data_IF_021206814172
#
_entry.id   IF_021206814172
#
_cell.length_a   1.000
_cell.length_b   1.000
_cell.length_c   1.000
_cell.angle_alpha   90.00
_cell.angle_beta   90.00
_cell.angle_gamma   90.00
#
_symmetry.space_group_name_H-M   'P 1'
#
loop_
_entity.id
_entity.type
_entity.pdbx_description
1 polymer ?
#
# COMPACT_ATOMS: atom_id res chain seq x y z
N UNK A 1 2.55 -3.55 17.92
CA UNK A 1 2.21 -3.37 16.56
C UNK A 1 3.26 -2.99 15.81
N UNK A 2 3.15 -3.87 14.44
CA UNK A 2 3.68 -4.09 13.42
C UNK A 2 3.63 -2.47 12.56
N UNK A 3 4.69 -2.41 11.86
CA UNK A 3 4.24 -1.32 10.49
C UNK A 3 3.51 -1.04 9.79
N UNK A 4 2.57 -2.08 9.52
CA UNK A 4 1.61 -2.51 8.70
C UNK A 4 0.19 -2.00 9.03
N UNK A 5 0.23 -2.97 10.63
CA UNK A 5 -0.70 -2.19 11.46
C UNK A 5 -0.82 -0.83 11.88
N UNK A 6 0.27 -0.31 12.09
CA UNK A 6 0.14 1.09 11.98
C UNK A 6 -0.16 1.76 10.93
N UNK A 7 0.50 1.50 10.26
CA UNK A 7 -0.20 1.65 8.69
C UNK A 7 -1.49 1.85 8.39
N UNK A 8 -2.28 0.84 8.76
CA UNK A 8 -3.91 0.02 8.53
C UNK A 8 -4.32 1.49 9.67
N UNK A 9 -4.13 1.52 11.00
CA UNK A 9 -4.68 2.40 11.73
C UNK A 9 -4.42 3.67 11.68
N UNK A 10 -3.23 4.32 10.82
CA UNK A 10 -3.30 5.07 10.47
C UNK A 10 -4.10 5.68 9.47
N UNK A 11 -4.96 5.05 8.32
CA UNK A 11 -5.77 4.90 7.47
C UNK A 11 -6.94 5.03 8.00
N UNK A 12 -7.39 4.22 8.98
CA UNK A 12 -8.18 3.76 9.42
C UNK A 12 -8.60 5.76 10.33
N UNK A 13 -7.92 5.92 10.83
CA UNK A 13 -7.77 7.46 11.63
C UNK A 13 -7.78 8.52 10.78
N UNK A 14 -7.17 8.51 9.78
CA UNK A 14 -7.51 9.37 8.42
C UNK A 14 -8.91 9.35 7.82
N UNK A 15 -9.52 8.32 7.46
CA UNK A 15 -10.56 8.05 7.00
C UNK A 15 -11.71 8.55 8.23
N UNK A 16 -11.67 7.95 9.36
CA UNK A 16 -12.52 8.40 10.52
C UNK A 16 -12.39 9.98 11.13
N UNK A 17 -11.63 10.76 11.01
CA UNK A 17 -11.43 11.45 11.94
C UNK A 17 -10.85 12.72 11.21
N UNK A 18 -10.19 13.18 9.91
CA UNK A 18 -9.94 13.83 8.90
C UNK A 18 -10.80 13.65 7.79
N UNK A 19 -11.09 13.02 6.99
CA UNK A 19 -12.16 12.87 6.06
C UNK A 19 -13.66 12.40 6.83
N UNK A 20 -13.31 12.15 7.61
CA UNK A 20 -14.89 11.98 8.35
C UNK A 20 -15.78 11.34 7.50
N UNK A 21 -15.45 10.32 7.09
CA UNK A 21 -16.11 9.36 5.81
C UNK A 21 -16.79 8.43 7.10
N UNK A 22 -18.37 8.60 7.09
CA UNK A 22 -19.11 7.82 8.02
C UNK A 22 -19.87 6.70 7.29
N UNK A 23 -19.72 5.77 6.30
CA UNK A 23 -20.14 5.10 5.48
C UNK A 23 -19.09 3.45 6.05
N UNK A 24 -17.88 3.47 5.33
CA UNK A 24 -17.24 2.22 5.32
C UNK A 24 -15.64 2.85 5.68
N UNK A 25 -15.54 3.37 6.23
CA UNK A 25 -13.96 3.41 7.14
C UNK A 25 -13.25 2.66 7.28
N UNK A 26 -13.61 1.68 7.40
CA UNK A 26 -12.19 0.30 7.67
C UNK A 26 -12.47 -0.49 5.77
N UNK A 27 -13.48 -0.21 5.19
CA UNK A 27 -13.61 -1.20 3.63
C UNK A 27 -12.25 -0.19 2.95
N UNK A 28 -12.22 1.27 2.92
CA UNK A 28 -11.52 2.66 2.63
C UNK A 28 -10.05 2.18 3.22
N UNK A 29 -9.79 1.85 4.23
CA UNK A 29 -8.58 1.49 4.82
C UNK A 29 -7.86 0.64 4.04
N UNK A 30 -8.25 -1.19 4.36
CA UNK A 30 -8.14 -2.41 3.66
C UNK A 30 -7.33 -1.73 2.15
N UNK A 31 -8.76 -1.08 1.41
CA UNK A 31 -8.58 -0.97 0.33
C UNK A 31 -6.79 -0.04 -0.33
N UNK A 32 -6.99 0.91 0.87
CA UNK A 32 -6.26 2.11 0.59
C UNK A 32 -4.07 1.17 0.56
N UNK A 33 -4.34 0.28 1.59
CA UNK A 33 -3.35 -0.79 2.34
C UNK A 33 -3.01 -1.61 1.16
N UNK A 34 -3.82 -2.41 0.74
CA UNK A 34 -3.63 -3.48 -0.50
C UNK A 34 -3.28 -2.80 -1.87
N UNK A 35 -3.83 -1.60 -2.04
CA UNK A 35 -3.13 -0.53 -3.14
C UNK A 35 -1.87 -0.40 -2.72
N UNK A 36 -1.44 0.03 -1.72
CA UNK A 36 0.27 -0.02 -1.23
C UNK A 36 1.15 -0.83 -0.94
N UNK A 37 0.31 -2.38 -0.69
CA UNK A 37 1.11 -3.41 -1.34
C UNK A 37 1.33 -3.73 -2.38
N UNK A 38 -0.06 -3.22 -3.28
CA UNK A 38 0.62 -3.40 -4.51
C UNK A 38 1.39 -2.96 -5.35
N UNK A 39 1.43 -1.50 -5.25
CA UNK A 39 2.57 -0.39 -5.56
C UNK A 39 3.98 -1.52 -5.11
N UNK A 40 4.18 -1.71 -4.16
CA UNK A 40 5.54 -2.41 -3.44
C UNK A 40 6.07 -3.15 -4.48
N UNK A 41 5.44 -3.62 -5.01
CA UNK A 41 5.53 -5.18 -5.73
C UNK A 41 5.66 -5.18 -7.30
N UNK A 42 4.96 -3.98 -7.81
CA UNK A 42 4.95 -3.45 -9.37
C UNK A 42 6.61 -3.45 -9.18
N UNK A 43 6.98 -2.47 -9.13
CA UNK A 43 8.89 -2.62 -9.29
C UNK A 43 9.77 -3.91 -9.31
N UNK A 44 9.18 -4.62 -8.57
CA UNK A 44 10.07 -5.89 -8.78
C UNK A 44 9.06 -6.86 -9.43
N UNK A 45 7.68 -7.01 -10.18
CA UNK A 45 7.31 -7.51 -11.24
C UNK A 45 8.29 -7.07 -12.48
N UNK A 46 8.43 -5.19 -12.96
CA UNK A 46 8.87 -4.46 -13.89
C UNK A 46 10.17 -5.84 -13.98
N UNK A 47 11.18 -5.52 -13.37
CA UNK A 47 12.85 -5.67 -13.10
C UNK A 47 12.74 -7.54 -13.32
N UNK A 48 11.79 -7.81 -12.63
CA UNK A 48 11.81 -9.32 -13.36
C UNK A 48 11.48 -10.11 -14.45
N UNK A 49 10.64 -9.32 -15.51
CA UNK A 49 9.71 -9.46 -16.73
C UNK A 49 11.24 -8.73 -17.74
N UNK A 50 11.49 -7.80 -17.29
CA UNK A 50 12.96 -7.35 -18.06
C UNK A 50 13.67 -8.72 -18.23
N UNK A 51 14.29 -8.66 -16.79
CA UNK A 51 14.91 -10.29 -17.03
C UNK A 51 14.87 -11.51 -17.46
N UNK A 52 13.72 -11.79 -17.88
CA UNK A 52 12.83 -13.20 -18.09
C UNK A 52 12.87 -12.82 -19.41
N UNK A 53 12.15 -12.22 -20.08
CA UNK A 53 11.96 -11.78 -21.29
C UNK A 53 12.63 -10.86 -22.51
N UNK A 54 13.92 -10.06 -21.74
CA UNK A 54 14.58 -8.99 -22.20
C UNK A 54 13.73 -7.78 -22.96
N UNK A 55 12.70 -7.61 -22.62
CA UNK A 55 11.60 -6.87 -23.09
C UNK A 55 11.30 -5.42 -22.28
N UNK A 56 11.27 -4.35 -22.45
CA UNK A 56 10.70 -2.98 -22.25
C UNK A 56 9.56 -2.85 -22.07
N UNK A 57 8.82 -3.38 -23.05
CA UNK A 57 7.15 -3.06 -23.79
C UNK A 57 6.41 -2.51 -22.76
N UNK A 58 6.14 -1.55 -22.44
CA UNK A 58 5.21 -0.81 -21.16
C UNK A 58 3.62 -1.76 -21.31
N UNK A 59 2.95 -1.70 -22.59
CA UNK A 59 1.75 -2.38 -22.81
C UNK A 59 1.50 -4.17 -22.43
N UNK A 60 2.51 -4.93 -22.50
CA UNK A 60 2.90 -6.10 -22.03
C UNK A 60 2.87 -6.61 -20.79
N UNK A 61 4.07 -5.23 -20.10
CA UNK A 61 4.66 -5.27 -18.31
C UNK A 61 2.97 -4.60 -17.20
N UNK A 62 2.47 -3.60 -18.14
CA UNK A 62 1.51 -3.20 -17.11
C UNK A 62 -0.15 -3.23 -18.21
N UNK A 63 0.11 -3.87 -19.04
CA UNK A 63 -1.51 -4.62 -19.18
C UNK A 63 -2.27 -4.67 -17.36
N UNK A 64 -3.05 -4.43 -17.38
CA UNK A 64 -3.82 -3.88 -15.76
C UNK A 64 -4.31 -5.10 -15.24
N UNK A 65 -4.46 -6.02 -16.10
CA UNK A 65 -5.19 -7.34 -15.51
C UNK A 65 -4.05 -8.29 -14.33
N UNK A 66 -3.07 -8.17 -14.31
CA UNK A 66 -1.46 -9.01 -13.23
C UNK A 66 -1.93 -7.77 -12.05
N UNK A 67 -2.01 -6.92 -12.12
CA UNK A 67 -2.00 -5.73 -11.49
C UNK A 67 -3.43 -5.69 -10.23
N UNK A 68 -4.53 -5.78 -11.13
CA UNK A 68 -5.61 -5.47 -10.78
C UNK A 68 -5.68 -7.18 -9.68
N UNK A 69 -5.42 -8.38 -10.20
CA UNK A 69 -5.51 -9.27 -9.61
C UNK A 69 -4.91 -9.48 -8.34
N UNK A 70 -4.03 -8.84 -8.63
CA UNK A 70 -2.42 -9.07 -7.08
C UNK A 70 -3.10 -8.07 -6.24
N UNK A 71 -3.68 -6.84 -6.77
CA UNK A 71 -4.26 -6.31 -5.70
C UNK A 71 -5.58 -6.88 -5.30
N UNK A 72 -6.71 -7.13 -5.87
CA UNK A 72 -7.79 -8.22 -5.39
C UNK A 72 -6.91 -9.17 -4.41
N UNK A 73 -6.10 -9.83 -4.72
CA UNK A 73 -4.93 -10.84 -3.41
C UNK A 73 -4.88 -9.91 -2.32
N UNK A 74 -4.22 -9.16 -2.67
CA UNK A 74 -4.10 -8.56 -1.24
C UNK A 74 -5.21 -7.58 -0.27
N UNK A 75 -5.95 -7.02 -1.32
CA UNK A 75 -7.25 -6.90 -0.62
C UNK A 75 -8.21 -8.31 0.19
N UNK A 76 -8.35 -9.16 -0.08
CA UNK A 76 -8.57 -10.37 0.19
C UNK A 76 -8.32 -10.32 1.64
N UNK A 77 -6.94 -11.12 1.34
CA UNK A 77 -5.61 -10.94 2.57
C UNK A 77 -5.08 -9.98 3.49
N UNK A 78 -5.62 -8.76 3.19
CA UNK A 78 -5.73 -7.72 4.26
C UNK A 78 -7.54 -7.80 5.17
N UNK A 79 -8.48 -8.12 4.35
CA UNK A 79 -9.38 -8.01 4.67
C UNK A 79 -9.57 -9.16 5.75
N UNK A 80 -9.35 -10.19 5.61
CA UNK A 80 -9.01 -11.50 6.69
C UNK A 80 -8.62 -11.06 7.39
N UNK A 81 -7.11 -10.39 7.18
CA UNK A 81 -6.35 -10.06 8.47
C UNK A 81 -7.21 -9.09 9.65
N UNK A 82 -7.64 -7.74 8.83
CA UNK A 82 -7.49 -7.04 9.80
C UNK A 82 -9.25 -7.11 10.31
N UNK A 83 -9.97 -7.97 9.34
CA UNK A 83 -11.33 -7.95 10.03
C UNK A 83 -11.68 -7.86 11.29
N UNK A 84 -10.78 -9.22 11.94
CA UNK A 84 -10.94 -9.38 13.41
C UNK A 84 -10.34 -8.86 13.95
N UNK A 85 -8.64 -8.42 13.61
CA UNK A 85 -7.80 -7.66 14.41
C UNK A 85 -8.34 -6.39 14.46
N UNK A 86 -9.37 -5.25 14.08
CA UNK A 86 -9.28 -3.84 13.71
C UNK A 86 -9.70 -3.27 15.75
N UNK A 87 -10.58 -3.91 16.55
CA UNK A 87 -10.68 -3.02 17.71
C UNK A 87 -9.61 -3.31 18.30
N UNK A 88 -8.38 -4.05 18.47
CA UNK A 88 -7.59 -4.74 19.24
C UNK A 88 -6.91 -3.83 18.76
N UNK A 89 -6.64 -3.51 17.44
CA UNK A 89 -5.34 -2.74 16.98
C UNK A 89 -5.66 -1.14 16.94
N UNK A 90 -6.80 -0.90 17.13
CA UNK A 90 -7.21 0.52 17.38
C UNK A 90 -7.29 0.82 18.84
N UNK A 91 -7.12 -0.07 19.74
CA UNK A 91 -7.16 -0.33 21.17
C UNK A 91 -5.46 0.40 21.24
N UNK A 92 -4.95 -0.37 20.74
CA UNK A 92 -3.40 -0.05 20.80
C UNK A 92 -2.62 1.05 20.25
N UNK A 93 -3.23 1.13 18.83
CA UNK A 93 -3.07 2.57 18.36
C UNK A 93 -3.49 3.93 19.39
N UNK A 94 -4.29 4.05 20.18
CA UNK A 94 -4.71 4.75 21.03
C UNK A 94 -3.59 4.75 22.37
N UNK A 95 -3.01 3.98 22.47
CA UNK A 95 -2.31 3.72 23.66
C UNK A 95 -1.08 4.46 23.43
N UNK A 96 -0.34 4.08 22.07
CA UNK A 96 1.02 4.35 21.95
C UNK A 96 1.26 6.10 22.20
N UNK A 97 2.56 6.21 22.64
CA UNK A 97 2.70 7.22 23.14
C UNK A 97 3.19 8.73 22.09
N UNK A 98 2.89 10.09 22.26
CA UNK A 98 2.82 11.13 20.87
C UNK A 98 4.19 11.15 20.47
N UNK A 99 5.23 10.31 21.00
CA UNK A 99 6.71 10.67 20.43
C UNK A 99 6.89 9.62 19.63
N UNK A 100 6.46 8.20 20.07
CA UNK A 100 6.73 7.22 19.49
C UNK A 100 5.60 7.12 17.75
N UNK A 101 4.26 7.65 18.08
CA UNK A 101 3.72 7.79 16.91
C UNK A 101 4.23 8.65 16.26
N UNK A 102 5.10 9.88 16.62
CA UNK A 102 5.54 10.98 15.68
C UNK A 102 7.04 10.14 14.52
N UNK A 103 7.37 9.52 15.19
CA UNK A 103 8.79 8.78 14.29
C UNK A 103 8.07 7.74 13.90
N UNK A 104 6.97 7.05 14.00
CA UNK A 104 5.69 5.80 13.30
C UNK A 104 5.67 6.49 11.90
N UNK A 105 4.63 7.70 12.47
CA UNK A 105 4.54 8.45 11.09
C UNK A 105 5.20 9.37 10.28
N UNK A 106 6.59 9.31 10.39
CA UNK A 106 8.15 9.70 9.22
C UNK A 106 8.04 8.28 8.90
N UNK A 107 7.83 7.28 9.66
CA UNK A 107 8.24 6.00 8.51
C UNK A 107 7.36 5.82 7.23
N UNK A 108 5.83 6.01 7.65
CA UNK A 108 4.81 5.53 7.12
C UNK A 108 4.44 6.74 5.76
N UNK A 109 5.56 8.21 5.83
CA UNK A 109 5.54 9.06 5.02
C UNK A 109 6.49 8.63 3.73
N UNK A 110 7.81 7.92 4.28
CA UNK A 110 8.77 7.86 3.73
C UNK A 110 8.32 6.84 3.01
N UNK A 111 7.73 5.63 3.62
CA UNK A 111 7.01 4.46 2.87
C UNK A 111 6.30 4.96 1.57
N UNK A 112 5.52 5.65 1.74
CA UNK A 112 4.06 5.94 0.76
C UNK A 112 5.35 6.97 -0.28
N UNK A 113 6.18 8.02 0.11
CA UNK A 113 6.92 8.14 -1.12
C UNK A 113 7.54 7.68 -1.42
N UNK A 114 8.56 7.01 -0.93
CA UNK A 114 9.36 6.03 -1.77
C UNK A 114 8.55 5.18 -2.70
N UNK A 115 7.76 4.47 -2.57
CA UNK A 115 6.53 3.96 -3.26
C UNK A 115 6.41 4.85 -4.57
N UNK A 116 5.96 5.86 -4.19
CA UNK A 116 5.31 6.97 -5.83
C UNK A 116 6.59 6.79 -6.22
N UNK A 117 7.95 7.60 -5.84
CA UNK A 117 9.25 7.69 -6.63
C UNK A 117 9.37 6.43 -6.95
N UNK A 118 10.12 5.66 -6.74
CA UNK A 118 10.42 4.49 -6.88
C UNK A 118 9.33 4.01 -8.78
N UNK A 119 7.90 3.40 -8.20
CA UNK A 119 7.11 3.72 -9.48
C UNK A 119 7.48 4.43 -10.30
N UNK A 120 7.56 5.88 -10.14
CA UNK A 120 7.77 6.71 -11.23
C UNK A 120 8.62 6.74 -11.65
N UNK A 121 9.64 6.18 -11.03
CA UNK A 121 11.07 6.10 -11.87
C UNK A 121 11.28 5.04 -12.52
N UNK A 122 10.61 4.01 -12.43
CA UNK A 122 10.99 3.08 -13.21
C UNK A 122 9.88 2.89 -14.42
N UNK A 123 8.84 3.70 -14.07
CA UNK A 123 7.56 3.99 -15.31
C UNK A 123 7.98 5.39 -16.31
N UNK A 124 9.00 5.72 -15.92
CA UNK A 124 9.52 6.73 -16.84
C UNK A 124 11.20 5.86 -17.55
N UNK A 125 11.71 4.99 -16.85
CA UNK A 125 12.76 4.25 -17.62
C UNK A 125 12.50 3.25 -18.55
N UNK A 126 11.29 2.58 -18.31
CA UNK A 126 10.78 1.69 -19.41
C UNK A 126 9.67 2.43 -20.67
N UNK A 127 9.36 3.92 -20.46
CA UNK A 127 8.86 5.14 -21.50
C UNK A 127 10.43 5.31 -22.12
N UNK A 128 11.68 5.54 -21.66
CA UNK A 128 12.48 5.72 -22.73
C UNK A 128 12.98 4.57 -23.31
N UNK A 129 12.88 3.62 -23.24
CA UNK A 129 13.72 2.64 -23.77
C UNK A 129 12.50 1.64 -24.63
N UNK A 130 11.33 2.23 -24.69
CA UNK A 130 10.23 1.79 -25.50
C UNK A 130 10.54 2.73 -26.73
#
# INVERSE_FOLDING_TARGET
MNFFEYLFCRLYWWNTVVIKEEVTPLFYSILGLSVFHTYTIVPLYCILYVLIYDSFYLEDILNLSPFVIINIIFFITDLIFFRNKQRVLYKQFKKIPKQEKKRKDIFCIIYIASIIIVNICIMTYFRSKN
#
